data_IF_673244644818
#
_entry.id   IF_673244644818
#
_cell.length_a   1.000
_cell.length_b   1.000
_cell.length_c   1.000
_cell.angle_alpha   90.00
_cell.angle_beta   90.00
_cell.angle_gamma   90.00
#
_symmetry.space_group_name_H-M   'P 1'
#
loop_
_entity.id
_entity.type
_entity.pdbx_description
1 polymer ?
#
# COMPACT_ATOMS: atom_id res chain seq x y z
N UNK A 1 -16.19 10.07 0.76
CA UNK A 1 -15.31 8.99 -0.30
C UNK A 1 -16.16 8.12 -0.56
N UNK A 2 -16.56 7.48 -1.35
CA UNK A 2 -17.47 6.24 -2.09
C UNK A 2 -16.69 4.92 -1.28
N UNK A 3 -17.32 4.50 -0.32
CA UNK A 3 -17.25 3.40 -0.20
C UNK A 3 -17.45 1.75 -1.19
N UNK A 4 -16.39 1.53 -0.83
CA UNK A 4 -16.66 0.22 -2.30
C UNK A 4 -17.58 -0.78 -1.78
N UNK A 5 -18.40 -1.22 -2.18
CA UNK A 5 -19.02 -2.88 -1.67
C UNK A 5 -18.60 -3.82 -2.16
N UNK A 6 -18.48 -5.01 -1.57
CA UNK A 6 -18.04 -6.43 -2.10
C UNK A 6 -18.92 -7.13 -2.48
N UNK A 7 -20.11 -6.65 -2.59
CA UNK A 7 -21.32 -6.65 -3.45
C UNK A 7 -21.42 -6.61 -4.82
N UNK A 8 -20.83 -7.31 -6.28
CA UNK A 8 -20.63 -7.05 -7.22
C UNK A 8 -21.77 -5.77 -7.77
N UNK A 9 -23.14 -5.43 -7.71
CA UNK A 9 -23.91 -5.23 -8.07
C UNK A 9 -24.11 -3.87 -7.63
N UNK A 10 -23.42 -3.64 -6.23
CA UNK A 10 -23.28 -2.66 -5.20
C UNK A 10 -21.81 -1.76 -5.66
N UNK A 11 -21.20 -2.38 -6.27
CA UNK A 11 -19.98 -1.89 -6.06
C UNK A 11 -19.83 -0.50 -7.53
N UNK A 12 -19.70 0.81 -6.96
CA UNK A 12 -19.94 2.06 -7.99
C UNK A 12 -18.42 2.10 -8.99
N UNK A 13 -17.16 0.80 -8.77
CA UNK A 13 -16.40 0.56 -9.93
C UNK A 13 -16.17 -0.48 -10.32
N UNK A 14 -17.22 -1.14 -10.43
CA UNK A 14 -17.21 -2.22 -11.17
C UNK A 14 -17.09 -2.47 -12.86
N UNK A 15 -16.86 -3.03 -12.94
CA UNK A 15 -16.30 -3.28 -14.91
C UNK A 15 -17.62 -3.04 -15.64
N UNK A 16 -17.43 -2.34 -16.37
CA UNK A 16 -18.40 -1.95 -17.49
C UNK A 16 -19.66 -2.88 -17.29
N UNK A 17 -21.03 -2.91 -17.65
CA UNK A 17 -21.95 -3.82 -18.10
C UNK A 17 -22.93 -3.51 -19.41
N UNK A 18 -23.06 -4.70 -19.86
CA UNK A 18 -23.95 -4.75 -21.53
C UNK A 18 -25.03 -3.35 -20.97
N UNK A 19 -24.35 -2.32 -22.09
CA UNK A 19 -25.79 -1.46 -22.71
C UNK A 19 -25.11 -0.53 -21.79
N UNK A 20 -23.90 -0.59 -21.00
CA UNK A 20 -23.08 1.02 -20.76
C UNK A 20 -22.18 1.46 -21.34
N UNK A 21 -22.35 3.13 -21.87
CA UNK A 21 -21.46 3.36 -22.70
C UNK A 21 -20.37 3.52 -22.38
N UNK A 22 -19.24 3.69 -23.48
CA UNK A 22 -18.00 3.81 -22.83
C UNK A 22 -17.40 5.56 -23.18
N UNK A 23 -16.87 5.55 -22.39
CA UNK A 23 -16.51 7.00 -22.36
C UNK A 23 -15.36 7.54 -24.08
N UNK A 24 -16.42 8.47 -24.90
CA UNK A 24 -15.84 8.51 -26.19
C UNK A 24 -13.89 9.41 -25.98
N UNK A 25 -13.18 8.80 -27.42
CA UNK A 25 -12.17 9.37 -27.52
C UNK A 25 -11.51 10.64 -27.03
N UNK A 26 -12.73 11.62 -26.94
CA UNK A 26 -12.61 13.36 -26.49
C UNK A 26 -12.05 12.99 -24.89
N UNK A 27 -12.69 12.01 -23.98
CA UNK A 27 -12.77 11.87 -22.71
C UNK A 27 -10.73 11.48 -22.33
N UNK A 28 -9.73 12.31 -21.99
CA UNK A 28 -8.48 11.45 -22.02
C UNK A 28 -7.90 10.98 -20.94
N UNK A 29 -9.50 9.98 -20.39
CA UNK A 29 -9.00 9.14 -19.43
C UNK A 29 -7.99 8.34 -18.73
N UNK A 30 -7.26 7.84 -19.71
CA UNK A 30 -6.28 6.91 -19.96
C UNK A 30 -4.74 7.85 -19.44
N UNK A 31 -4.73 9.10 -20.55
CA UNK A 31 -3.79 10.31 -19.88
C UNK A 31 -4.26 11.18 -18.56
N UNK A 32 -4.99 10.85 -18.19
CA UNK A 32 -5.22 11.55 -16.65
C UNK A 32 -5.13 10.35 -15.48
N UNK A 33 -5.42 9.00 -15.75
CA UNK A 33 -5.15 7.92 -14.91
C UNK A 33 -3.54 8.21 -14.91
N UNK A 34 -2.84 8.36 -16.17
CA UNK A 34 -1.32 8.23 -16.30
C UNK A 34 -0.45 9.45 -15.20
N UNK A 35 -1.03 11.16 -15.10
CA UNK A 35 -0.95 11.88 -14.41
C UNK A 35 -0.93 11.62 -13.15
N UNK A 36 -2.22 11.00 -12.73
CA UNK A 36 -3.00 10.66 -10.95
C UNK A 36 -1.78 9.57 -10.58
N UNK A 37 -1.09 8.42 -11.72
CA UNK A 37 -0.30 7.60 -10.97
C UNK A 37 1.00 8.45 -10.69
N UNK A 38 1.43 9.55 -11.67
CA UNK A 38 2.72 9.49 -11.46
C UNK A 38 2.78 10.57 -10.15
N UNK A 39 1.64 11.38 -9.96
CA UNK A 39 1.52 11.92 -8.42
C UNK A 39 1.09 10.84 -7.13
N UNK A 40 0.83 10.04 -7.68
CA UNK A 40 0.32 8.84 -6.10
C UNK A 40 1.95 8.17 -6.08
N UNK A 41 2.61 7.72 -7.10
CA UNK A 41 3.62 7.53 -6.79
C UNK A 41 4.96 8.31 -6.47
N UNK A 42 4.48 9.50 -6.49
CA UNK A 42 5.86 10.28 -6.45
C UNK A 42 5.76 11.43 -5.19
N UNK A 43 4.79 11.87 -4.88
CA UNK A 43 4.15 12.79 -3.61
C UNK A 43 2.97 12.74 -3.21
N UNK A 44 1.97 11.69 -3.63
CA UNK A 44 1.06 12.05 -3.56
C UNK A 44 0.48 10.15 -2.69
N UNK A 45 1.07 9.96 -1.73
CA UNK A 45 0.56 8.48 -1.82
C UNK A 45 -1.06 8.43 -0.81
N UNK A 46 -1.73 9.15 -0.72
CA UNK A 46 -2.64 9.66 0.10
C UNK A 46 -3.92 9.28 -1.21
N UNK A 47 -3.49 9.15 -2.73
CA UNK A 47 -4.64 8.74 -3.52
C UNK A 47 -4.37 7.74 -4.31
N UNK A 48 -3.00 6.53 -3.49
CA UNK A 48 -2.35 5.68 -4.12
C UNK A 48 -4.14 4.38 -4.45
N UNK A 49 -4.43 4.30 -3.36
CA UNK A 49 -5.21 3.15 -3.09
C UNK A 49 -6.31 3.52 -4.16
N UNK A 50 -7.10 5.03 -4.57
CA UNK A 50 -7.84 4.80 -5.40
C UNK A 50 -7.33 5.28 -6.76
N UNK A 51 -6.14 5.97 -7.22
CA UNK A 51 -5.86 5.78 -8.32
C UNK A 51 -5.37 4.35 -9.28
N UNK A 52 -4.80 3.53 -8.26
CA UNK A 52 -4.66 1.69 -8.93
C UNK A 52 -6.14 1.36 -8.97
N UNK A 53 -7.00 1.85 -8.20
CA UNK A 53 -8.03 1.17 -8.53
C UNK A 53 -9.08 1.74 -9.94
N UNK A 54 -9.17 3.03 -10.45
CA UNK A 54 -9.16 3.35 -11.70
C UNK A 54 -8.87 2.69 -12.33
N UNK A 55 -7.37 3.16 -12.25
CA UNK A 55 -6.75 2.44 -13.30
C UNK A 55 -6.79 1.10 -14.20
N UNK A 56 -7.51 0.43 -13.56
CA UNK A 56 -8.08 -1.21 -13.49
C UNK A 56 -9.33 -0.90 -14.83
N UNK A 57 -9.50 0.12 -14.91
CA UNK A 57 -10.82 0.35 -15.72
C UNK A 57 -10.14 1.25 -17.21
N UNK A 58 -8.93 1.70 -17.43
CA UNK A 58 -8.56 2.59 -18.26
C UNK A 58 -8.62 1.39 -19.70
N UNK A 59 -9.01 0.48 -19.81
CA UNK A 59 -9.19 -0.40 -21.19
C UNK A 59 -10.92 -0.20 -21.88
N UNK A 60 -11.58 0.02 -20.28
CA UNK A 60 -13.34 0.21 -21.16
C UNK A 60 -13.91 1.31 -19.94
N UNK A 61 -13.38 2.47 -20.10
CA UNK A 61 -13.99 3.34 -18.94
C UNK A 61 -15.42 4.01 -19.53
N UNK A 62 -15.95 3.98 -18.41
CA UNK A 62 -17.13 4.87 -18.63
C UNK A 62 -17.66 6.23 -17.64
N UNK A 63 -18.67 6.66 -17.72
CA UNK A 63 -18.64 8.11 -17.05
C UNK A 63 -18.54 8.21 -15.54
N UNK A 64 -19.25 6.74 -15.10
CA UNK A 64 -19.09 6.38 -13.29
C UNK A 64 -17.56 6.31 -13.04
N UNK A 65 -16.74 5.90 -13.77
CA UNK A 65 -15.14 5.56 -13.59
C UNK A 65 -14.54 7.02 -13.80
N UNK A 66 -15.00 8.21 -14.27
CA UNK A 66 -14.88 9.53 -14.80
C UNK A 66 -15.13 10.54 -13.36
N UNK A 67 -16.27 9.73 -12.87
CA UNK A 67 -16.86 10.54 -11.66
C UNK A 67 -15.65 10.70 -10.52
N UNK A 68 -15.34 9.03 -10.26
CA UNK A 68 -14.12 8.63 -9.46
C UNK A 68 -12.91 9.64 -9.81
N UNK A 69 -12.69 9.87 -10.88
CA UNK A 69 -11.48 10.64 -11.01
C UNK A 69 -11.92 12.25 -10.85
N UNK A 70 -12.79 12.54 -11.02
CA UNK A 70 -12.93 13.98 -10.44
C UNK A 70 -13.15 13.91 -8.93
N UNK A 71 -13.78 13.26 -8.42
CA UNK A 71 -13.42 12.78 -6.64
C UNK A 71 -12.17 13.23 -6.20
N UNK A 72 -11.05 12.45 -7.19
CA UNK A 72 -9.89 13.21 -6.81
C UNK A 72 -8.97 14.14 -7.29
N UNK A 73 -9.46 14.46 -7.57
CA UNK A 73 -9.25 16.35 -8.32
C UNK A 73 -9.96 16.71 -7.41
N UNK A 74 -10.89 17.05 -6.90
CA UNK A 74 -11.59 17.73 -5.63
C UNK A 74 -11.26 17.35 -4.74
N UNK A 75 -10.40 16.18 -4.08
CA UNK A 75 -9.54 15.74 -2.97
C UNK A 75 -8.39 16.79 -2.68
N UNK A 76 -7.41 16.70 -3.79
CA UNK A 76 -6.51 16.78 -4.52
C UNK A 76 -6.48 18.44 -4.12
N UNK A 77 -7.51 19.40 -5.18
CA UNK A 77 -7.67 20.83 -4.58
C UNK A 77 -7.94 21.14 -2.94
N UNK A 78 -8.66 20.11 -2.67
CA UNK A 78 -8.82 20.33 -1.17
C UNK A 78 -7.53 19.88 0.14
N UNK A 79 -6.93 19.68 -0.54
CA UNK A 79 -5.64 18.99 -0.27
C UNK A 79 -4.21 20.12 -0.48
N UNK A 80 -4.32 20.90 -1.08
CA UNK A 80 -2.97 21.60 -1.91
C UNK A 80 -2.26 22.38 -0.84
N UNK A 81 -2.29 22.70 0.43
CA UNK A 81 -1.83 22.87 1.64
C UNK A 81 -1.19 21.70 2.29
N UNK A 82 -1.00 20.57 1.82
CA UNK A 82 -0.28 19.72 2.92
C UNK A 82 0.67 18.66 1.67
N UNK A 83 1.68 18.39 3.01
CA UNK A 83 2.47 17.70 2.20
C UNK A 83 3.42 16.87 3.31
N UNK A 84 4.63 15.76 2.42
CA UNK A 84 5.00 15.55 3.64
C UNK A 84 6.18 15.92 4.31
N UNK A 85 6.43 15.97 5.38
CA UNK A 85 7.36 17.05 6.20
C UNK A 85 8.74 15.94 6.87
N UNK A 86 9.95 16.14 6.95
CA UNK A 86 10.75 15.43 7.27
C UNK A 86 11.49 16.11 8.42
N UNK A 87 11.61 15.75 9.19
CA UNK A 87 11.77 16.50 10.84
C UNK A 87 13.28 16.26 10.80
N UNK A 88 14.18 17.00 10.96
CA UNK A 88 15.72 16.88 11.43
C UNK A 88 15.53 15.93 12.83
N UNK A 89 14.58 16.37 13.59
CA UNK A 89 14.61 16.13 15.20
C UNK A 89 13.91 14.18 15.26
N UNK A 90 13.72 14.07 14.53
CA UNK A 90 12.86 12.87 14.53
C UNK A 90 14.21 11.79 14.32
N UNK A 91 14.11 10.51 15.61
CA UNK A 91 14.22 9.13 15.56
C UNK A 91 14.28 8.68 14.22
N UNK A 92 15.62 8.64 13.20
CA UNK A 92 15.89 8.07 12.03
C UNK A 92 16.38 6.54 12.11
N UNK A 93 14.72 6.57 11.66
CA UNK A 93 14.50 5.03 11.61
C UNK A 93 14.08 4.02 10.73
N UNK A 94 14.27 3.01 9.82
CA UNK A 94 13.60 2.66 8.93
C UNK A 94 12.40 1.87 9.55
N UNK A 95 10.88 2.30 9.36
CA UNK A 95 10.07 1.22 9.67
C UNK A 95 9.38 0.79 8.48
N UNK A 96 8.71 -0.54 8.52
CA UNK A 96 7.67 -0.58 7.35
C UNK A 96 6.65 -1.47 8.27
N UNK A 97 5.47 -1.31 6.75
CA UNK A 97 4.10 -1.32 7.19
C UNK A 97 3.45 -2.81 6.23
N UNK A 98 2.93 -3.37 6.66
CA UNK A 98 2.37 -4.28 4.98
C UNK A 98 0.49 -4.65 5.83
N UNK A 99 0.08 -4.63 4.35
CA UNK A 99 -1.47 -4.71 4.57
C UNK A 99 -1.75 -5.91 3.51
N UNK A 100 -2.71 -6.59 3.42
CA UNK A 100 -3.93 -7.05 2.66
C UNK A 100 -4.86 -7.09 2.51
N UNK A 101 -5.69 -6.58 1.68
CA UNK A 101 -7.49 -6.83 1.62
C UNK A 101 -7.49 -8.01 1.00
N UNK A 102 -7.54 -9.25 0.86
CA UNK A 102 -8.18 -10.43 0.59
C UNK A 102 -9.37 -10.19 -0.33
N UNK A 103 -9.48 -10.62 -1.46
CA UNK A 103 -10.68 -10.69 -1.94
C UNK A 103 -11.69 -9.24 -2.84
N UNK A 104 -10.46 -8.07 -2.38
CA UNK A 104 -11.49 -6.87 -2.42
C UNK A 104 -11.19 -6.62 -4.00
N UNK A 105 -11.02 -7.37 -5.37
CA UNK A 105 -11.83 -7.36 -6.43
C UNK A 105 -13.01 -8.12 -6.64
N UNK A 106 -14.01 -7.97 -5.80
CA UNK A 106 -15.53 -8.77 -6.06
C UNK A 106 -15.50 -9.56 -7.67
N UNK A 107 -15.15 -8.88 -8.84
CA UNK A 107 -15.27 -9.41 -10.36
C UNK A 107 -14.49 -10.35 -10.52
N UNK A 108 -13.11 -10.35 -9.97
CA UNK A 108 -11.86 -11.34 -10.23
C UNK A 108 -11.44 -12.21 -9.06
N UNK A 109 -12.05 -11.89 -7.90
CA UNK A 109 -11.58 -12.38 -6.77
C UNK A 109 -9.72 -12.21 -6.15
N UNK A 110 -9.67 -11.34 -6.47
CA UNK A 110 -8.11 -10.64 -6.51
C UNK A 110 -7.94 -10.07 -5.47
N UNK A 111 -7.38 -10.27 -4.71
CA UNK A 111 -6.67 -9.29 -3.14
C UNK A 111 -6.24 -8.26 -3.78
N UNK A 112 -6.30 -7.28 -2.75
CA UNK A 112 -5.37 -5.73 -2.95
C UNK A 112 -3.59 -6.14 -1.83
N UNK A 113 -2.48 -5.64 -2.19
CA UNK A 113 -1.28 -5.66 -1.67
C UNK A 113 -1.40 -4.29 -1.47
N UNK A 114 -0.99 -3.78 -0.09
CA UNK A 114 -0.74 -3.04 0.04
C UNK A 114 0.58 -2.59 1.41
N UNK A 115 2.18 -1.06 1.04
CA UNK A 115 2.82 -1.32 1.86
C UNK A 115 3.35 0.30 1.93
N UNK A 116 3.63 0.81 3.49
CA UNK A 116 4.75 2.14 3.11
C UNK A 116 5.78 1.43 3.99
N UNK A 117 6.75 2.42 3.42
CA UNK A 117 7.69 2.43 4.69
C UNK A 117 7.64 3.98 5.15
N UNK A 118 8.74 4.43 6.29
CA UNK A 118 8.51 5.85 6.70
C UNK A 118 10.33 5.62 7.32
N UNK A 119 10.77 6.59 7.48
CA UNK A 119 12.02 6.96 7.83
C UNK A 119 11.51 7.89 8.48
N UNK A 120 11.40 8.53 9.86
CA UNK A 120 11.91 9.48 11.18
C UNK A 120 10.62 9.33 10.76
N UNK A 121 9.43 8.90 10.79
CA UNK A 121 7.89 8.51 11.36
C UNK A 121 7.34 9.35 9.58
N UNK A 122 7.98 9.63 8.73
CA UNK A 122 7.61 10.40 7.23
C UNK A 122 7.63 9.39 6.16
N UNK A 123 6.48 8.87 5.61
CA UNK A 123 6.80 8.11 4.44
C UNK A 123 7.24 8.46 2.80
N UNK A 124 8.56 7.57 3.16
CA UNK A 124 9.79 7.49 1.67
C UNK A 124 8.96 6.47 0.58
N UNK A 125 8.80 5.36 0.76
CA UNK A 125 8.10 4.26 -0.15
C UNK A 125 6.48 3.80 0.27
N UNK A 126 6.16 3.58 -0.94
CA UNK A 126 4.44 3.11 -0.61
C UNK A 126 4.30 2.35 -1.85
N UNK A 127 3.59 1.14 -1.96
CA UNK A 127 2.95 0.55 -2.82
C UNK A 127 1.26 0.43 -2.28
N UNK A 128 0.70 0.63 -3.61
CA UNK A 128 -0.92 0.10 -3.54
C UNK A 128 -0.96 -0.62 -4.83
N UNK A 129 -1.46 -2.15 -4.79
CA UNK A 129 -1.33 -2.95 -6.31
C UNK A 129 -1.84 -4.56 -6.04
N UNK A 130 -2.97 -3.97 -6.99
CA UNK A 130 -3.82 -5.86 -7.10
C UNK A 130 -2.57 -7.04 -7.09
N UNK A 131 -2.81 -7.98 -6.00
CA UNK A 131 -1.99 -9.07 -6.50
C UNK A 131 -1.84 -9.72 -8.12
N UNK A 132 -0.68 -10.61 -8.28
CA UNK A 132 -0.71 -11.45 -9.66
C UNK A 132 -0.93 -12.60 -9.21
N UNK A 133 -1.41 -13.47 -8.14
CA UNK A 133 -1.28 -14.42 -7.89
C UNK A 133 -3.06 -14.33 -6.83
N UNK A 134 -4.19 -15.47 -7.37
CA UNK A 134 -5.47 -15.52 -6.33
C UNK A 134 -4.65 -15.86 -4.97
N UNK A 135 -4.98 -15.16 -4.38
CA UNK A 135 -4.80 -16.14 -2.94
C UNK A 135 -5.72 -17.01 -2.29
N UNK A 136 -5.42 -17.64 -1.84
CA UNK A 136 -6.87 -19.28 -1.80
C UNK A 136 -7.18 -18.59 -0.21
N UNK A 137 -6.36 -18.27 0.54
CA UNK A 137 -7.16 -17.59 2.04
C UNK A 137 -6.63 -16.13 2.33
N UNK A 138 -7.13 -15.76 3.23
CA UNK A 138 -6.66 -14.23 4.41
C UNK A 138 -5.40 -14.23 4.46
N UNK A 139 -4.97 -15.37 5.28
CA UNK A 139 -3.41 -15.60 5.55
C UNK A 139 -2.58 -15.52 4.30
N UNK A 140 -2.92 -16.29 3.02
CA UNK A 140 -2.47 -16.29 2.18
C UNK A 140 -1.93 -14.89 1.34
N UNK A 141 -3.01 -14.36 0.88
CA UNK A 141 -3.08 -12.72 0.94
C UNK A 141 -1.87 -11.58 1.72
N UNK A 142 -2.11 -12.24 2.95
CA UNK A 142 -1.42 -11.04 4.07
C UNK A 142 0.02 -11.74 3.73
N UNK A 143 0.52 -13.06 3.43
CA UNK A 143 1.60 -13.78 2.89
C UNK A 143 2.53 -12.87 1.99
N UNK A 144 1.79 -12.62 1.01
CA UNK A 144 2.04 -12.39 -0.51
C UNK A 144 2.47 -10.35 0.07
N UNK A 145 1.72 -9.98 0.93
CA UNK A 145 1.99 -9.03 1.19
C UNK A 145 3.09 -8.65 1.76
N UNK A 146 3.31 -9.37 2.61
CA UNK A 146 4.30 -9.40 3.61
C UNK A 146 5.85 -9.86 2.63
N UNK A 147 6.01 -10.31 1.91
CA UNK A 147 7.09 -10.64 0.65
C UNK A 147 7.33 -9.73 0.39
N UNK A 148 5.92 -8.68 -0.76
CA UNK A 148 6.24 -7.70 -1.88
C UNK A 148 6.63 -6.70 -0.63
N UNK A 149 6.40 -6.29 0.71
CA UNK A 149 7.10 -5.40 1.58
C UNK A 149 8.68 -5.83 1.99
N UNK A 150 8.95 -6.80 2.06
CA UNK A 150 10.14 -7.49 2.62
C UNK A 150 11.00 -7.03 1.17
N UNK A 151 11.09 -7.40 0.03
CA UNK A 151 11.47 -7.27 -1.20
C UNK A 151 11.93 -5.68 -0.96
N UNK A 152 11.01 -4.82 -0.61
CA UNK A 152 11.60 -3.20 -0.72
C UNK A 152 12.12 -3.01 0.57
N UNK A 153 11.99 -3.16 1.75
CA UNK A 153 12.44 -3.07 2.57
C UNK A 153 14.29 -3.84 2.84
N UNK A 154 14.52 -4.34 2.54
CA UNK A 154 15.98 -4.84 1.62
C UNK A 154 16.41 -3.81 0.47
N UNK A 155 16.04 -3.23 -0.01
CA UNK A 155 16.46 -2.32 -1.24
C UNK A 155 16.87 -0.92 -0.25
N UNK A 156 15.22 -0.19 0.97
CA UNK A 156 15.24 0.30 1.06
C UNK A 156 16.43 1.04 2.25
N UNK A 157 16.64 -0.55 2.68
CA UNK A 157 17.51 -0.60 4.00
C UNK A 157 19.03 -0.65 3.59
N UNK A 158 19.37 -1.15 2.24
CA UNK A 158 20.85 -0.93 1.52
C UNK A 158 21.30 0.76 1.23
N UNK A 159 19.78 1.15 0.75
CA UNK A 159 19.80 2.38 0.70
C UNK A 159 20.44 3.50 1.73
N UNK A 160 19.25 3.38 2.51
CA UNK A 160 19.43 3.91 3.83
C UNK A 160 21.29 3.70 4.76
N UNK A 161 21.40 2.31 4.30
CA UNK A 161 23.02 2.47 4.82
C UNK A 161 23.83 2.95 4.20
N UNK A 162 23.93 2.68 2.45
CA UNK A 162 24.87 3.47 1.88
C UNK A 162 24.94 4.87 2.18
N UNK A 163 23.51 5.67 1.95
CA UNK A 163 24.03 7.14 2.16
C UNK A 163 24.34 7.55 3.15
N UNK A 164 23.77 6.55 4.44
CA UNK A 164 24.48 6.99 6.19
C UNK A 164 26.38 6.85 5.80
N UNK A 165 26.75 5.48 5.79
CA UNK A 165 28.33 5.33 5.68
C UNK A 165 29.19 6.55 4.60
N UNK A 166 28.31 6.77 2.84
CA UNK A 166 28.59 7.61 2.50
C UNK A 166 28.54 9.50 3.63
N UNK A 167 28.27 9.66 4.12
CA UNK A 167 27.24 10.75 5.29
C UNK A 167 28.81 10.74 6.24
N UNK A 168 29.20 9.91 6.77
CA UNK A 168 30.13 9.55 8.07
C UNK A 168 29.54 9.32 9.17
N UNK A 169 27.96 8.74 9.06
CA UNK A 169 27.32 8.51 9.91
C UNK A 169 27.07 6.46 10.49
N UNK A 170 27.79 6.57 11.71
CA UNK A 170 27.39 5.33 12.13
C UNK A 170 26.27 4.44 11.86
N UNK A 171 26.63 3.29 11.45
CA UNK A 171 25.37 2.33 10.79
C UNK A 171 25.84 1.04 12.00
N UNK A 172 24.40 0.60 12.52
CA UNK A 172 24.29 -0.52 13.05
C UNK A 172 23.85 -1.37 12.29
N UNK A 173 24.48 -2.03 11.15
CA UNK A 173 23.82 -3.33 10.35
C UNK A 173 22.88 -4.59 10.71
N UNK A 174 23.47 -4.53 11.97
CA UNK A 174 22.81 -5.73 12.89
C UNK A 174 21.59 -5.37 13.58
N UNK A 175 21.16 -4.19 13.20
CA UNK A 175 19.85 -4.17 13.39
C UNK A 175 18.34 -4.24 12.50
N UNK A 176 17.46 -5.63 13.10
CA UNK A 176 16.95 -5.65 12.05
C UNK A 176 15.95 -4.71 11.85
N UNK A 177 15.29 -4.36 10.42
CA UNK A 177 14.15 -3.55 9.96
C UNK A 177 13.07 -3.81 10.74
N UNK A 178 12.37 -3.25 11.52
CA UNK A 178 10.92 -3.74 11.69
C UNK A 178 9.68 -4.00 10.88
N UNK A 179 8.78 -4.45 10.27
CA UNK A 179 7.85 -4.96 9.45
C UNK A 179 6.74 -4.87 10.03
N UNK A 180 5.74 -3.80 10.33
CA UNK A 180 4.36 -4.24 11.12
C UNK A 180 3.16 -4.82 10.60
N UNK A 181 2.48 -5.63 11.00
CA UNK A 181 1.22 -6.31 10.80
C UNK A 181 -0.07 -6.58 11.31
N UNK A 182 -0.53 -6.54 11.04
CA UNK A 182 -2.32 -6.94 11.95
C UNK A 182 -2.39 -8.23 11.87
N UNK A 183 -2.45 -9.44 11.00
CA UNK A 183 -2.01 -10.56 10.93
C UNK A 183 -1.65 -11.39 11.79
N UNK A 184 -1.56 -11.92 12.85
CA UNK A 184 -1.40 -12.74 13.98
C UNK A 184 -0.98 -14.58 13.45
N UNK A 185 -1.33 -14.50 12.63
CA UNK A 185 -1.33 -15.84 11.75
C UNK A 185 -0.82 -15.96 10.57
N UNK A 186 -0.57 -14.67 9.84
CA UNK A 186 0.53 -14.51 9.23
C UNK A 186 1.97 -14.55 10.03
N UNK A 187 2.10 -14.01 10.86
CA UNK A 187 3.21 -13.42 11.80
C UNK A 187 3.75 -14.65 12.26
N UNK A 188 2.99 -15.61 12.59
CA UNK A 188 3.49 -16.80 13.84
C UNK A 188 3.87 -17.98 12.18
N UNK A 189 3.26 -17.84 11.16
CA UNK A 189 3.36 -18.96 10.16
C UNK A 189 4.66 -18.34 9.63
N UNK A 190 5.23 -17.02 9.55
CA UNK A 190 6.52 -16.51 9.12
C UNK A 190 7.99 -16.70 9.83
N UNK A 191 7.09 -16.89 11.18
CA UNK A 191 8.43 -17.00 12.65
C UNK A 191 8.43 -18.32 12.24
N UNK A 192 7.63 -19.58 12.28
CA UNK A 192 7.51 -20.72 12.73
C UNK A 192 8.63 -21.37 11.09
N UNK A 193 8.07 -20.72 9.92
CA UNK A 193 8.74 -21.90 8.53
C UNK A 193 7.87 -22.82 8.34
N UNK A 194 6.89 -23.06 8.55
CA UNK A 194 6.53 -23.83 8.38
C UNK A 194 5.16 -23.54 7.76
N UNK A 195 4.77 -24.28 5.92
CA UNK A 195 3.24 -24.44 5.33
C UNK A 195 3.01 -25.38 5.71
N UNK A 196 1.70 -25.21 6.37
CA UNK A 196 0.97 -26.63 6.18
C UNK A 196 -0.45 -26.82 4.98
N UNK A 197 -0.15 -27.88 4.42
CA UNK A 197 -1.13 -28.06 2.92
C UNK A 197 -0.51 -28.28 1.80
N UNK A 198 -0.62 -28.73 0.82
CA UNK A 198 -0.29 -28.92 -0.42
C UNK A 198 -1.07 -27.60 -1.14
N UNK A 199 -2.01 -26.62 -0.61
CA UNK A 199 -2.79 -25.53 -1.36
C UNK A 199 -2.00 -24.90 -1.63
N UNK A 200 -0.53 -24.54 -1.43
CA UNK A 200 0.24 -22.82 -0.56
C UNK A 200 2.29 -23.63 -1.71
N UNK A 201 1.91 -24.58 -2.16
CA UNK A 201 3.26 -24.31 -3.66
C UNK A 201 3.56 -22.81 -4.14
N UNK A 202 2.37 -22.99 -5.09
CA UNK A 202 2.94 -21.31 -5.33
C UNK A 202 3.17 -20.27 -4.77
N UNK A 203 3.42 -20.30 -3.63
CA UNK A 203 4.01 -19.07 -2.44
C UNK A 203 5.15 -19.49 -2.22
N UNK A 204 5.15 -20.58 -1.84
CA UNK A 204 6.36 -21.39 -1.40
C UNK A 204 7.69 -20.79 -1.46
N UNK A 205 8.33 -19.97 -2.69
CA UNK A 205 9.73 -19.27 -2.58
C UNK A 205 9.33 -18.14 -2.13
N UNK A 206 7.87 -17.50 -2.27
CA UNK A 206 8.28 -15.93 -1.62
C UNK A 206 8.02 -15.99 -0.16
N UNK A 207 7.48 -17.37 0.29
CA UNK A 207 7.37 -17.04 1.82
C UNK A 207 8.48 -17.82 2.32
N UNK A 208 9.45 -18.60 2.03
CA UNK A 208 10.83 -18.89 2.07
C UNK A 208 11.74 -17.55 2.07
N UNK A 209 11.63 -16.99 1.59
CA UNK A 209 12.38 -15.97 1.20
C UNK A 209 12.26 -14.85 2.40
N UNK A 210 10.83 -14.73 2.83
CA UNK A 210 10.80 -13.69 3.83
C UNK A 210 11.37 -14.17 5.04
N UNK A 211 10.85 -15.69 5.26
CA UNK A 211 11.55 -16.58 6.74
C UNK A 211 12.98 -16.63 6.77
N UNK A 212 13.92 -16.39 5.58
CA UNK A 212 14.95 -16.10 5.80
C UNK A 212 15.43 -15.13 5.97
N UNK A 213 15.02 -14.06 5.24
CA UNK A 213 15.11 -12.75 5.72
C UNK A 213 15.35 -12.51 7.78
N UNK A 214 14.00 -13.11 8.07
CA UNK A 214 13.71 -13.29 9.57
C UNK A 214 15.15 -14.04 10.32
N UNK A 215 15.45 -15.03 9.70
CA UNK A 215 16.27 -15.88 10.38
C UNK A 215 18.05 -15.20 10.73
N UNK A 216 18.07 -14.71 9.25
CA UNK A 216 19.09 -13.71 8.99
C UNK A 216 19.09 -12.30 10.03
N UNK A 217 18.25 -11.94 10.44
CA UNK A 217 18.23 -11.03 11.25
C UNK A 217 18.00 -9.76 10.50
N UNK A 218 18.07 -9.61 9.05
CA UNK A 218 17.60 -8.51 8.16
C UNK A 218 16.42 -7.82 8.68
N UNK A 219 15.37 -8.46 9.04
CA UNK A 219 13.64 -7.87 9.07
C UNK A 219 13.64 -8.57 10.56
N UNK A 220 12.69 -7.83 11.14
CA UNK A 220 11.65 -8.24 12.40
C UNK A 220 9.98 -8.13 12.15
N UNK A 221 9.51 -9.35 12.07
CA UNK A 221 7.51 -8.61 11.91
C UNK A 221 7.24 -8.71 13.24
N UNK A 222 6.59 -7.58 12.99
CA UNK A 222 6.04 -6.94 14.67
C UNK A 222 4.51 -7.18 14.49
N UNK A 223 3.71 -7.70 15.39
CA UNK A 223 2.68 -7.23 15.66
C UNK A 223 2.16 -5.34 15.46
N UNK A 224 0.66 -5.51 14.85
CA UNK A 224 0.25 -3.78 14.82
C UNK A 224 -1.02 -3.80 15.19
N UNK A 225 -2.27 -2.90 16.13
CA UNK A 225 -3.39 -3.24 15.71
C UNK A 225 -4.07 -2.43 14.43
N UNK A 226 -4.87 -3.34 14.07
CA UNK A 226 -5.42 -3.08 12.64
C UNK A 226 -5.94 -1.70 12.37
N UNK A 227 -6.55 -0.70 13.43
CA UNK A 227 -6.72 0.31 13.63
C UNK A 227 -5.74 1.24 13.49
N UNK A 228 -4.70 0.83 13.65
CA UNK A 228 -3.03 1.88 13.83
C UNK A 228 -2.31 1.24 12.75
N UNK A 229 -2.41 0.63 11.55
CA UNK A 229 -1.84 0.11 10.59
C UNK A 229 -2.03 1.14 9.33
N UNK A 230 -1.12 2.17 9.24
CA UNK A 230 -1.32 2.95 8.09
C UNK A 230 -1.15 1.96 6.37
N UNK A 231 -0.62 1.21 6.50
CA UNK A 231 -0.89 0.05 5.30
C UNK A 231 -1.91 0.11 4.67
N UNK A 232 -3.83 -0.05 5.43
CA UNK A 232 -4.66 0.28 4.79
C UNK A 232 -4.93 1.08 4.04
N UNK A 233 -3.92 2.47 4.27
CA UNK A 233 -4.42 3.45 3.04
C UNK A 233 -4.27 2.84 2.10
N UNK A 234 -3.66 1.80 1.49
CA UNK A 234 -3.11 1.38 0.34
C UNK A 234 -4.30 -0.16 -0.33
N UNK A 235 -5.16 -0.31 0.65
CA UNK A 235 -5.44 -1.89 0.40
C UNK A 235 -6.78 -1.61 0.54
N UNK A 236 -7.64 -0.80 1.50
CA UNK A 236 -9.26 -0.59 1.63
C UNK A 236 -9.83 1.19 1.67
N UNK A 237 -10.78 1.31 1.23
CA UNK A 237 -11.26 2.61 1.23
C UNK A 237 -12.00 3.04 3.15
N UNK A 238 -11.69 3.87 3.43
CA UNK A 238 -11.51 4.07 4.95
C UNK A 238 -12.36 4.89 5.35
N UNK A 239 -13.35 5.30 6.50
CA UNK A 239 -13.68 6.23 6.98
C UNK A 239 -12.84 7.47 6.86
N UNK A 240 -14.08 8.66 6.66
CA UNK A 240 -13.24 9.98 6.75
C UNK A 240 -11.88 10.08 7.95
N UNK A 241 -12.35 10.28 9.35
CA UNK A 241 -11.94 10.20 10.46
C UNK A 241 -10.54 9.39 10.85
N UNK A 242 -10.26 7.80 10.21
CA UNK A 242 -9.25 6.51 10.20
C UNK A 242 -8.78 7.51 8.68
N UNK A 243 -9.04 7.93 8.06
CA UNK A 243 -8.32 8.14 6.78
C UNK A 243 -7.19 9.26 7.16
N UNK A 244 -7.73 10.48 7.59
CA UNK A 244 -7.09 11.60 8.06
C UNK A 244 -6.09 11.44 8.90
N UNK A 245 -6.88 10.51 10.00
CA UNK A 245 -5.73 10.08 11.30
C UNK A 245 -4.70 9.31 10.88
N UNK A 246 -4.52 8.47 10.05
CA UNK A 246 -3.78 7.43 9.18
C UNK A 246 -2.68 8.37 8.25
N UNK A 247 -3.06 9.22 7.60
CA UNK A 247 -2.19 10.03 6.57
C UNK A 247 -1.56 10.89 7.50
N UNK A 248 -2.01 11.73 8.42
CA UNK A 248 -1.09 12.60 9.48
C UNK A 248 0.19 11.56 10.11
N UNK A 249 -0.26 10.03 10.72
CA UNK A 249 0.74 9.46 11.13
C UNK A 249 1.76 9.21 10.47
N UNK A 250 1.62 9.22 8.79
CA UNK A 250 3.03 8.52 7.67
C UNK A 250 3.13 10.02 7.45
N UNK A 251 3.28 10.92 8.39
CA UNK A 251 3.82 12.45 8.12
C UNK A 251 3.61 13.41 7.26
N UNK A 252 2.17 13.58 6.33
CA UNK A 252 1.95 14.49 5.81
C UNK A 252 0.61 15.17 6.72
N UNK A 253 1.35 16.86 6.58
CA UNK A 253 0.27 17.90 7.55
C UNK A 253 0.59 18.86 6.52
N UNK A 254 -0.13 19.90 7.11
CA UNK A 254 -0.28 21.36 6.54
C UNK A 254 0.68 22.49 7.21
N UNK A 255 1.20 23.01 6.27
CA UNK A 255 2.37 24.08 6.27
C UNK A 255 1.99 24.79 7.73
N UNK A 256 0.75 25.37 7.66
CA UNK A 256 0.72 25.91 8.69
C UNK A 256 0.59 25.26 10.14
N UNK A 257 0.72 24.17 10.35
CA UNK A 257 0.77 23.02 11.71
C UNK A 257 1.93 23.01 12.25
N UNK A 258 3.04 23.67 11.10
CA UNK A 258 4.60 22.97 11.08
C UNK A 258 4.73 24.43 12.55
N UNK A 259 4.47 25.66 12.32
CA UNK A 259 4.44 26.76 12.61
C UNK A 259 4.72 26.93 13.97
#
# INVERSE_FOLDING_TARGET
MVVRSLEKNKDPFRPREKGEELLGPEVPYLSVIGALMYLANCTHHDIAFSVNLLARHSSAPTRRHMTGVKQIFRYLRGTMYMGLFYSKESKLKLVGYADARYRSGPHKGISQTGYIFTYGETAISWRSTKQTLAATSSNHAELLALHEASRECLWLRSLVHHIRDSCGLSVNKRIPTTLYKDNEACIIQTREGYIKGDRTKHIDPKFFFTHELLQRGEIDVCQIRSCKNPADLFTKSLPTSSFEKLVHKIGMCKLRDLC
#
